data_IF_166441730664
#
_entry.id   IF_166441730664
#
_cell.length_a   1.000
_cell.length_b   1.000
_cell.length_c   1.000
_cell.angle_alpha   90.00
_cell.angle_beta   90.00
_cell.angle_gamma   90.00
#
_symmetry.space_group_name_H-M   'P 1'
#
loop_
_entity.id
_entity.type
_entity.pdbx_description
1 polymer ?
#
# COMPACT_ATOMS: atom_id res chain seq x y z
N UNK A 1 -0.37 -8.99 76.49
CA UNK A 1 -0.95 -9.51 75.66
C UNK A 1 0.41 -8.66 74.54
N UNK A 2 1.46 -9.28 74.04
CA UNK A 2 2.45 -9.06 72.94
C UNK A 2 1.55 -8.85 71.55
N UNK A 3 1.61 -8.31 70.30
CA UNK A 3 0.98 -8.68 69.17
C UNK A 3 2.30 -9.20 68.15
N UNK A 4 1.90 -10.19 67.38
CA UNK A 4 2.69 -10.61 66.79
C UNK A 4 3.31 -9.89 65.54
N UNK A 5 4.29 -9.87 64.85
CA UNK A 5 5.05 -8.94 64.17
C UNK A 5 4.94 -10.03 62.82
N UNK A 6 4.37 -10.99 62.69
CA UNK A 6 4.24 -12.20 61.13
C UNK A 6 2.87 -12.48 61.09
N UNK A 7 1.85 -11.42 60.86
CA UNK A 7 0.81 -11.89 60.18
C UNK A 7 0.65 -11.39 58.68
N UNK A 8 0.96 -12.56 57.85
CA UNK A 8 1.04 -12.97 56.48
C UNK A 8 -0.43 -12.57 55.92
N UNK A 9 -0.70 -10.84 56.11
CA UNK A 9 -2.09 -10.60 55.39
C UNK A 9 -2.78 -11.18 53.91
N UNK A 10 -2.17 -11.69 53.12
CA UNK A 10 -2.09 -11.72 51.75
C UNK A 10 -2.57 -12.94 51.55
N UNK A 11 -2.97 -14.33 52.34
CA UNK A 11 -3.05 -15.49 52.34
C UNK A 11 -4.67 -15.56 52.98
N UNK A 12 -5.56 -13.99 52.98
CA UNK A 12 -7.21 -14.30 53.65
C UNK A 12 -7.32 -14.38 51.92
N UNK A 13 -8.36 -14.82 51.55
CA UNK A 13 -9.31 -15.22 50.75
C UNK A 13 -9.83 -14.01 50.09
N UNK A 14 -10.28 -13.14 50.64
CA UNK A 14 -11.43 -12.11 50.85
C UNK A 14 -10.77 -10.49 50.65
N UNK A 15 -9.84 -10.26 49.98
CA UNK A 15 -9.58 -8.93 49.66
C UNK A 15 -9.01 -8.97 48.37
N UNK A 16 -9.48 -8.04 47.64
CA UNK A 16 -9.40 -7.13 46.37
C UNK A 16 -8.30 -7.32 45.30
N UNK A 17 -8.44 -8.14 44.70
CA UNK A 17 -7.13 -8.78 43.78
C UNK A 17 -6.82 -7.21 42.70
N UNK A 18 -6.12 -6.33 42.90
CA UNK A 18 -5.56 -5.50 41.77
C UNK A 18 -5.28 -6.22 40.05
N UNK A 19 -6.10 -5.26 39.88
CA UNK A 19 -6.00 -5.89 37.92
C UNK A 19 -4.71 -6.15 37.40
N UNK A 20 -4.31 -6.94 37.30
CA UNK A 20 -3.12 -8.06 36.52
C UNK A 20 -3.78 -9.48 35.63
N UNK A 21 -3.98 -9.09 34.40
CA UNK A 21 -3.60 -9.82 33.71
C UNK A 21 -4.37 -11.49 33.60
N UNK A 22 -5.48 -11.06 32.81
CA UNK A 22 -5.47 -13.10 32.20
C UNK A 22 -6.22 -13.01 30.80
N UNK A 23 -5.10 -13.83 30.34
CA UNK A 23 -4.82 -13.50 28.86
C UNK A 23 -6.13 -14.97 28.31
N UNK A 24 -6.27 -14.53 27.08
CA UNK A 24 -6.93 -15.10 25.98
C UNK A 24 -8.59 -15.58 26.06
N UNK A 25 -8.75 -15.88 24.67
CA UNK A 25 -9.99 -16.60 24.30
C UNK A 25 -11.28 -15.92 24.16
N UNK A 26 -12.25 -15.43 23.16
CA UNK A 26 -13.61 -15.90 22.52
C UNK A 26 -14.82 -14.76 23.58
N UNK A 27 -15.17 -14.10 23.23
CA UNK A 27 -16.85 -13.69 22.72
C UNK A 27 -16.55 -12.92 21.71
N UNK A 28 -17.17 -13.58 20.69
CA UNK A 28 -18.09 -12.63 19.35
C UNK A 28 -19.74 -12.22 19.54
N UNK A 29 -19.82 -10.93 19.06
CA UNK A 29 -21.01 -9.85 19.28
C UNK A 29 -20.89 -9.58 20.59
N UNK A 30 -20.38 -8.11 19.65
CA UNK A 30 -20.79 -6.92 21.05
C UNK A 30 -21.12 -5.50 19.90
N UNK A 31 -22.27 -5.61 19.40
CA UNK A 31 -22.58 -4.53 18.42
C UNK A 31 -22.66 -3.71 18.86
N UNK A 32 -22.41 -2.18 18.82
CA UNK A 32 -22.76 -1.13 19.73
C UNK A 32 -21.50 0.48 19.31
N UNK A 33 -20.63 0.66 18.87
CA UNK A 33 -20.13 1.58 18.18
C UNK A 33 -20.90 1.98 17.42
N UNK A 34 -21.54 3.17 17.24
CA UNK A 34 -22.31 4.03 15.90
C UNK A 34 -20.66 4.44 15.03
N UNK A 35 -20.19 3.62 14.06
CA UNK A 35 -19.38 4.71 13.08
C UNK A 35 -20.34 5.43 12.47
N UNK A 36 -19.71 7.16 12.18
CA UNK A 36 -20.36 7.63 11.70
C UNK A 36 -20.14 7.38 10.10
N UNK A 37 -21.64 7.27 9.55
CA UNK A 37 -21.73 6.70 8.44
C UNK A 37 -21.59 7.49 7.08
N UNK A 38 -20.44 6.35 6.49
CA UNK A 38 -20.04 7.03 5.10
C UNK A 38 -21.35 6.81 4.24
N UNK A 39 -21.35 8.01 3.50
CA UNK A 39 -22.20 8.37 2.70
C UNK A 39 -21.99 7.39 1.37
N UNK A 40 -22.92 7.08 0.99
CA UNK A 40 -22.68 6.08 -0.40
C UNK A 40 -22.57 6.47 -1.93
N UNK A 41 -21.23 6.49 -2.47
CA UNK A 41 -21.33 5.84 -3.89
C UNK A 41 -20.45 5.10 -4.73
N UNK A 42 -20.78 4.28 -4.91
CA UNK A 42 -19.83 3.12 -5.43
C UNK A 42 -18.63 2.74 -5.35
N UNK A 43 -17.46 3.27 -4.51
CA UNK A 43 -16.56 2.73 -4.23
C UNK A 43 -16.67 1.49 -2.83
N UNK A 44 -16.37 -0.35 -3.41
CA UNK A 44 -16.60 -1.32 -2.39
C UNK A 44 -15.47 -1.10 -1.49
N UNK A 45 -15.07 0.01 -1.42
CA UNK A 45 -13.33 -0.12 -0.74
C UNK A 45 -13.46 0.86 0.63
N UNK A 46 -12.95 0.89 1.91
CA UNK A 46 -12.77 2.09 2.84
C UNK A 46 -12.13 2.70 2.20
N UNK A 47 -11.66 4.28 2.80
CA UNK A 47 -10.85 4.74 2.84
C UNK A 47 -9.04 4.72 3.52
N UNK A 48 -9.43 3.53 4.47
CA UNK A 48 -8.44 2.86 4.55
C UNK A 48 -7.48 1.79 3.69
N UNK A 49 -8.38 1.26 3.24
CA UNK A 49 -7.69 0.53 1.87
C UNK A 49 -7.17 1.65 0.66
N UNK A 50 -8.12 2.82 0.37
CA UNK A 50 -7.77 3.56 -0.87
C UNK A 50 -6.00 3.81 -0.47
N UNK A 51 -6.32 4.49 0.77
CA UNK A 51 -4.33 5.00 1.30
C UNK A 51 -3.76 4.22 1.26
N UNK A 52 -3.59 2.76 1.58
CA UNK A 52 -2.80 1.63 1.76
C UNK A 52 -2.36 1.28 0.25
N UNK A 53 -3.33 1.09 -0.37
CA UNK A 53 -3.10 0.70 -2.13
C UNK A 53 -2.31 1.60 -2.87
N UNK A 54 -2.39 3.13 -2.17
CA UNK A 54 -1.94 4.34 -2.77
C UNK A 54 0.44 4.22 -3.08
N UNK A 55 0.08 4.76 -4.32
CA UNK A 55 1.83 4.79 -4.51
C UNK A 55 2.19 5.25 -3.17
N UNK A 56 2.18 6.88 -2.95
CA UNK A 56 2.28 7.73 -1.96
C UNK A 56 2.07 6.82 -0.77
N UNK A 57 1.24 6.19 -0.18
CA UNK A 57 1.66 5.84 1.34
C UNK A 57 2.47 4.42 1.25
N UNK A 58 2.69 3.62 -0.07
CA UNK A 58 3.96 2.87 -0.02
C UNK A 58 5.03 3.53 -0.13
N UNK A 59 5.73 4.59 -0.78
CA UNK A 59 6.42 5.72 -0.51
C UNK A 59 6.57 6.04 0.73
N UNK A 60 5.20 6.68 1.39
CA UNK A 60 5.84 7.38 3.13
C UNK A 60 4.44 6.54 4.05
N UNK A 61 5.18 4.83 4.44
CA UNK A 61 4.43 4.49 4.62
C UNK A 61 4.41 4.35 6.24
N UNK A 62 5.12 5.27 7.21
CA UNK A 62 5.01 5.87 8.89
C UNK A 62 3.98 6.80 8.71
N UNK A 63 3.59 7.72 7.50
CA UNK A 63 2.96 8.90 7.84
C UNK A 63 1.54 8.38 6.86
N UNK A 64 1.23 7.19 6.55
CA UNK A 64 -0.08 6.93 5.67
C UNK A 64 -0.79 6.29 6.76
N UNK A 65 0.00 5.29 7.72
CA UNK A 65 -0.54 4.80 8.94
C UNK A 65 -1.19 5.70 9.87
N UNK A 66 -0.41 6.72 10.02
CA UNK A 66 -1.09 8.00 11.03
C UNK A 66 -1.85 8.58 10.28
N UNK A 67 -2.51 8.83 8.96
CA UNK A 67 -3.71 9.01 8.47
C UNK A 67 -4.38 8.15 8.60
N UNK A 68 -4.42 7.15 8.22
CA UNK A 68 -5.36 6.28 8.56
C UNK A 68 -5.87 5.49 10.07
N UNK A 69 -4.82 5.99 11.07
CA UNK A 69 -5.25 5.94 12.53
C UNK A 69 -5.98 7.50 13.10
N UNK A 70 -5.79 8.52 11.88
CA UNK A 70 -6.62 9.88 12.32
C UNK A 70 -8.09 10.08 11.53
N UNK A 71 -8.43 8.52 10.88
CA UNK A 71 -9.49 8.35 9.51
C UNK A 71 -9.65 9.76 9.05
N UNK A 72 -8.66 10.49 8.28
CA UNK A 72 -8.08 11.35 7.24
C UNK A 72 -9.06 10.35 5.80
N UNK A 73 -10.02 11.15 5.22
CA UNK A 73 -9.98 10.72 3.93
C UNK A 73 -9.37 10.69 3.10
N UNK A 74 -9.38 9.37 2.05
CA UNK A 74 -8.42 9.52 1.53
C UNK A 74 -8.03 10.01 0.18
N UNK A 75 -8.44 11.18 -0.47
CA UNK A 75 -8.62 12.06 -1.28
C UNK A 75 -7.51 12.99 -0.14
N UNK A 76 -7.96 13.98 0.72
CA UNK A 76 -6.99 14.33 1.64
C UNK A 76 -5.77 13.74 1.77
N UNK A 77 -5.78 12.14 2.23
CA UNK A 77 -4.61 11.78 2.74
C UNK A 77 -3.28 11.52 1.33
N UNK A 78 -3.88 11.35 0.21
CA UNK A 78 -3.31 11.28 -0.83
C UNK A 78 -2.32 12.68 -0.91
N UNK A 79 -3.12 13.73 -1.32
CA UNK A 79 -2.52 14.65 -1.40
C UNK A 79 -1.52 15.35 -0.49
N UNK A 80 -1.69 15.02 1.00
CA UNK A 80 -0.82 15.18 2.25
C UNK A 80 0.33 14.67 1.72
N UNK A 81 0.48 12.93 1.86
CA UNK A 81 1.55 12.65 1.27
C UNK A 81 2.13 12.32 0.33
N UNK A 82 1.68 13.11 -0.88
CA UNK A 82 2.27 13.11 -1.75
C UNK A 82 3.09 14.96 -1.64
N UNK A 83 2.70 16.08 -0.71
CA UNK A 83 3.59 17.33 -0.32
C UNK A 83 4.42 16.98 0.29
N UNK A 84 4.21 15.79 1.72
CA UNK A 84 4.88 15.45 2.59
C UNK A 84 6.48 14.86 2.23
N UNK A 85 7.44 15.10 3.03
CA UNK A 85 8.84 14.56 3.30
C UNK A 85 8.02 12.82 3.66
N UNK A 86 9.47 11.90 3.74
CA UNK A 86 9.14 10.55 3.84
C UNK A 86 9.37 10.81 6.12
N UNK A 87 8.21 10.59 7.00
CA UNK A 87 7.90 10.26 8.08
C UNK A 87 8.93 9.38 8.55
N UNK A 88 9.85 9.76 9.72
CA UNK A 88 10.09 9.27 10.86
C UNK A 88 9.17 8.11 11.77
N UNK A 89 10.03 7.22 12.21
CA UNK A 89 8.97 6.88 13.30
C UNK A 89 9.27 7.79 14.66
N UNK A 90 8.50 7.25 15.65
CA UNK A 90 9.22 8.11 16.62
C UNK A 90 10.42 6.87 17.49
N UNK A 91 10.49 6.16 17.32
CA UNK A 91 11.51 5.39 17.65
C UNK A 91 13.20 5.68 16.88
N UNK A 92 13.00 6.18 15.85
CA UNK A 92 14.04 6.21 14.83
C UNK A 92 14.54 8.18 15.14
N UNK A 93 13.22 9.00 15.33
CA UNK A 93 13.35 10.15 16.06
C UNK A 93 14.08 10.80 16.92
N UNK A 94 13.76 9.45 18.51
CA UNK A 94 14.90 9.34 19.46
C UNK A 94 16.06 9.06 19.28
N UNK A 95 16.11 7.99 18.87
CA UNK A 95 17.70 7.94 18.52
C UNK A 95 18.13 8.71 17.61
N UNK A 96 17.75 9.27 16.36
CA UNK A 96 18.83 10.48 16.09
C UNK A 96 18.93 11.51 16.88
N UNK A 97 17.84 11.92 17.67
CA UNK A 97 18.12 13.54 18.72
C UNK A 97 19.40 13.08 19.82
N UNK A 98 19.39 12.06 20.22
CA UNK A 98 20.07 11.25 20.79
C UNK A 98 21.97 11.47 20.66
N UNK A 99 22.13 11.29 18.89
CA UNK A 99 22.54 11.02 18.57
C UNK A 99 23.78 11.96 17.58
N UNK A 100 22.67 12.77 16.81
CA UNK A 100 23.17 14.03 16.08
C UNK A 100 23.25 15.23 16.78
N UNK A 101 24.10 15.90 16.81
CA UNK A 101 24.16 17.40 17.19
C UNK A 101 23.64 18.24 16.49
N UNK A 102 22.47 19.32 16.92
CA UNK A 102 22.22 19.80 16.40
C UNK A 102 20.68 19.56 15.39
N UNK A 103 20.56 18.17 15.58
CA UNK A 103 19.18 17.63 14.88
C UNK A 103 17.83 18.51 14.97
N UNK A 104 17.77 19.13 15.69
CA UNK A 104 16.38 20.22 16.14
C UNK A 104 16.31 20.92 15.59
N UNK A 105 17.29 21.31 14.65
CA UNK A 105 17.88 22.66 13.72
C UNK A 105 17.39 22.56 12.42
N UNK A 106 17.29 20.95 11.88
CA UNK A 106 17.04 20.41 10.76
C UNK A 106 15.94 20.46 10.26
N UNK A 107 15.77 20.63 9.17
CA UNK A 107 14.35 20.94 8.26
C UNK A 107 13.64 18.86 8.61
N UNK A 108 12.32 18.62 8.08
CA UNK A 108 12.17 17.52 7.84
C UNK A 108 12.53 16.68 7.07
N UNK A 109 12.86 17.45 5.93
CA UNK A 109 13.53 16.54 4.59
C UNK A 109 15.28 16.09 4.98
N UNK A 110 16.05 17.29 6.03
CA UNK A 110 17.24 16.98 6.03
C UNK A 110 17.43 15.56 7.40
N UNK A 111 16.25 16.14 8.24
CA UNK A 111 16.16 14.68 9.29
C UNK A 111 16.11 13.48 8.58
N UNK A 112 15.10 13.66 7.76
CA UNK A 112 14.84 12.22 7.07
C UNK A 112 16.47 11.70 6.25
N UNK A 113 16.98 12.82 5.75
CA UNK A 113 18.23 12.37 4.90
C UNK A 113 19.08 11.44 6.01
N UNK A 114 19.57 12.41 7.23
CA UNK A 114 20.27 12.26 7.83
C UNK A 114 20.17 10.73 8.82
N UNK A 115 19.06 10.50 8.82
CA UNK A 115 18.75 9.49 9.46
C UNK A 115 18.99 7.98 8.36
N UNK A 116 18.60 8.44 7.12
CA UNK A 116 18.90 7.49 6.51
C UNK A 116 20.43 7.18 6.15
N UNK A 117 20.98 8.04 6.18
CA UNK A 117 22.46 8.03 6.23
C UNK A 117 23.12 7.69 7.55
N UNK A 118 22.95 7.72 8.54
CA UNK A 118 23.21 6.99 9.78
C UNK A 118 22.57 5.45 9.98
N UNK A 119 21.37 5.06 9.11
CA UNK A 119 21.02 3.73 9.35
C UNK A 119 21.96 2.98 7.88
N UNK A 120 22.77 3.44 7.04
CA UNK A 120 23.43 2.83 5.89
C UNK A 120 25.16 2.50 6.26
N UNK A 121 25.21 3.55 7.22
CA UNK A 121 26.59 3.25 8.45
C UNK A 121 26.55 2.09 9.65
N UNK A 122 25.33 2.29 9.63
CA UNK A 122 25.48 1.42 11.41
C UNK A 122 24.42 0.40 11.32
N UNK A 123 24.25 -0.21 10.56
CA UNK A 123 23.31 -1.43 9.73
C UNK A 123 21.55 -1.21 10.48
N UNK A 124 21.53 0.18 10.38
CA UNK A 124 19.94 0.17 10.84
C UNK A 124 19.96 0.33 12.53
N UNK A 125 21.33 1.23 13.21
CA UNK A 125 21.25 0.88 14.29
C UNK A 125 19.91 1.65 15.13
N UNK A 126 19.35 3.02 13.96
CA UNK A 126 18.14 3.69 14.34
C UNK A 126 17.06 3.30 14.04
N UNK A 127 16.88 2.34 13.45
CA UNK A 127 15.54 1.35 12.88
C UNK A 127 14.99 2.07 11.93
N UNK A 128 15.48 2.73 11.11
CA UNK A 128 14.86 3.56 10.33
C UNK A 128 14.28 2.96 8.78
N UNK A 129 15.01 1.97 8.62
CA UNK A 129 14.77 0.63 7.43
C UNK A 129 13.55 -0.44 8.18
N UNK A 130 13.92 -0.65 9.47
CA UNK A 130 13.08 -1.77 10.09
C UNK A 130 11.68 -0.66 10.41
N UNK A 131 11.65 0.00 10.46
CA UNK A 131 10.34 1.13 10.72
C UNK A 131 9.60 1.14 9.53
N UNK A 132 10.16 1.61 8.70
CA UNK A 132 9.36 1.81 7.23
C UNK A 132 9.11 0.15 6.88
N UNK A 133 9.96 -0.85 6.99
CA UNK A 133 9.13 -2.19 6.17
C UNK A 133 8.14 -2.69 7.60
N UNK A 134 8.15 -2.59 9.04
CA UNK A 134 7.01 -2.59 9.42
C UNK A 134 5.99 -1.85 9.82
N UNK A 135 6.18 -0.29 9.37
CA UNK A 135 4.90 0.08 9.00
C UNK A 135 4.22 -0.53 7.40
N UNK A 136 5.12 -0.83 6.17
CA UNK A 136 4.60 -1.27 5.54
C UNK A 136 3.81 -2.85 5.14
N UNK A 137 4.48 -3.70 6.51
CA UNK A 137 3.51 -4.70 6.59
C UNK A 137 2.53 -4.56 7.44
N UNK A 138 2.46 -3.46 8.01
CA UNK A 138 0.96 -3.15 8.97
C UNK A 138 -0.10 -2.06 7.96
N UNK A 139 0.01 -1.59 6.99
CA UNK A 139 -0.50 -0.87 5.75
C UNK A 139 -1.05 -2.08 4.50
N UNK A 140 -0.32 -3.04 4.87
CA UNK A 140 -0.86 -4.59 3.80
C UNK A 140 -2.00 -5.31 4.57
N UNK A 141 -1.90 -5.32 5.86
CA UNK A 141 -3.08 -5.39 7.06
C UNK A 141 -4.78 -4.63 6.82
N UNK A 142 -4.75 -3.44 5.80
CA UNK A 142 -5.55 -2.63 5.46
C UNK A 142 -6.07 -2.58 3.99
N UNK A 143 -5.38 -3.52 3.64
CA UNK A 143 -5.83 -3.64 1.90
C UNK A 143 -6.97 -4.62 1.95
N UNK A 144 -8.31 -4.34 1.93
CA UNK A 144 -9.32 -5.25 1.60
C UNK A 144 -8.92 -6.13 0.45
N UNK A 145 -9.71 -7.39 0.54
CA UNK A 145 -9.93 -8.13 -0.74
C UNK A 145 -10.65 -7.39 -1.88
N UNK A 146 -10.19 -7.68 -3.35
CA UNK A 146 -10.67 -7.45 -4.51
C UNK A 146 -12.32 -7.70 -4.25
N UNK A 147 -12.93 -6.81 -5.38
CA UNK A 147 -14.48 -7.26 -5.06
C UNK A 147 -14.99 -7.98 -6.31
N UNK A 148 -16.18 -8.85 -6.19
CA UNK A 148 -16.51 -9.74 -7.73
C UNK A 148 -16.69 -8.79 -8.72
N UNK A 149 -17.03 -7.26 -8.74
CA UNK A 149 -17.00 -6.62 -10.16
C UNK A 149 -15.47 -6.30 -10.08
N UNK A 150 -14.50 -5.77 -9.57
CA UNK A 150 -13.23 -6.03 -9.95
C UNK A 150 -12.39 -7.18 -10.66
N UNK A 151 -12.85 -8.78 -9.97
CA UNK A 151 -12.39 -9.21 -10.27
C UNK A 151 -13.19 -9.68 -11.17
N UNK A 152 -14.37 -9.40 -11.82
CA UNK A 152 -14.87 -9.81 -13.31
C UNK A 152 -14.45 -8.71 -14.39
N UNK A 153 -13.60 -7.61 -14.04
CA UNK A 153 -13.22 -6.67 -14.88
C UNK A 153 -11.88 -6.55 -14.93
N UNK A 154 -11.21 -7.31 -14.05
CA UNK A 154 -9.73 -7.88 -14.34
C UNK A 154 -9.88 -9.18 -15.56
N UNK A 155 -10.82 -9.97 -15.28
CA UNK A 155 -10.73 -10.99 -16.17
C UNK A 155 -10.97 -10.58 -17.56
N UNK A 156 -11.96 -9.62 -17.53
CA UNK A 156 -12.36 -9.07 -18.40
C UNK A 156 -11.21 -8.38 -19.47
N UNK A 157 -10.13 -7.61 -18.52
CA UNK A 157 -8.86 -7.27 -19.53
C UNK A 157 -8.07 -7.87 -19.82
N UNK A 158 -8.08 -8.55 -18.97
CA UNK A 158 -6.66 -10.04 -18.96
C UNK A 158 -7.23 -10.51 -20.42
N UNK A 159 -8.41 -11.20 -20.56
CA UNK A 159 -9.13 -11.47 -21.75
C UNK A 159 -8.73 -10.68 -22.81
N UNK A 160 -9.33 -9.49 -22.85
CA UNK A 160 -8.79 -8.63 -23.96
C UNK A 160 -7.07 -8.42 -24.40
N UNK A 161 -6.38 -8.32 -23.40
CA UNK A 161 -4.79 -7.87 -23.66
C UNK A 161 -4.68 -9.48 -24.58
N UNK A 162 -4.98 -10.85 -23.94
CA UNK A 162 -4.68 -11.72 -24.54
C UNK A 162 -5.21 -12.24 -26.30
N UNK A 163 -6.65 -11.52 -26.49
CA UNK A 163 -6.97 -11.62 -27.74
C UNK A 163 -6.15 -9.94 -28.61
N UNK A 164 -6.23 -9.17 -28.02
CA UNK A 164 -5.44 -7.91 -28.85
C UNK A 164 -3.95 -8.96 -29.31
N UNK A 165 -3.21 -9.74 -28.38
CA UNK A 165 -2.23 -10.21 -28.65
C UNK A 165 -2.42 -11.38 -29.18
N UNK A 166 -3.01 -12.29 -29.56
CA UNK A 166 -3.30 -13.48 -29.99
C UNK A 166 -3.24 -13.03 -31.88
N UNK A 167 -1.69 -13.39 -32.47
CA UNK A 167 -2.20 -13.77 -33.93
C UNK A 167 -2.87 -14.62 -34.22
N UNK A 168 -3.96 -15.50 -33.64
CA UNK A 168 -4.87 -16.23 -34.35
C UNK A 168 -5.89 -15.59 -34.36
N UNK A 169 -6.27 -14.46 -33.67
CA UNK A 169 -7.03 -13.45 -33.38
C UNK A 169 -8.15 -13.21 -34.88
N UNK A 170 -9.12 -13.40 -34.75
CA UNK A 170 -10.15 -12.63 -36.06
C UNK A 170 -9.70 -11.39 -36.66
N UNK A 171 -9.55 -10.34 -35.65
CA UNK A 171 -8.70 -9.32 -36.18
C UNK A 171 -7.33 -9.10 -36.66
N UNK A 172 -6.64 -10.28 -36.12
CA UNK A 172 -5.03 -10.30 -36.83
C UNK A 172 -4.78 -11.47 -38.27
N UNK A 173 -6.11 -12.09 -37.96
CA UNK A 173 -6.41 -12.74 -39.22
C UNK A 173 -6.87 -11.72 -40.19
N UNK A 174 -7.82 -10.93 -40.12
CA UNK A 174 -8.28 -9.81 -41.32
C UNK A 174 -7.32 -8.82 -41.64
N UNK A 175 -6.39 -8.63 -40.57
CA UNK A 175 -5.43 -7.72 -41.18
C UNK A 175 -4.49 -8.07 -41.97
N UNK A 176 -3.82 -9.55 -41.65
CA UNK A 176 -3.02 -9.84 -43.14
C UNK A 176 -3.73 -10.34 -43.76
N UNK A 177 -4.99 -10.27 -44.02
CA UNK A 177 -5.80 -10.78 -45.19
C UNK A 177 -5.09 -9.30 -46.37
N UNK A 178 -5.67 -8.03 -45.50
CA UNK A 178 -5.83 -6.93 -46.30
C UNK A 178 -4.49 -6.38 -46.76
N UNK A 179 -3.67 -7.14 -45.87
CA UNK A 179 -1.90 -6.61 -46.51
C UNK A 179 -1.60 -7.72 -47.31
N UNK A 180 -2.34 -8.81 -47.54
CA UNK A 180 -1.80 -9.82 -48.34
C UNK A 180 -2.36 -9.45 -49.53
N UNK A 181 -3.86 -8.96 -49.53
CA UNK A 181 -4.20 -8.22 -51.22
C UNK A 181 -3.68 -7.17 -51.54
N UNK A 182 -3.41 -6.18 -50.64
CA UNK A 182 -2.48 -4.75 -50.69
C UNK A 182 -1.13 -5.05 -51.65
N UNK A 183 -0.54 -6.40 -51.01
CA UNK A 183 0.76 -6.78 -51.78
C UNK A 183 0.61 -7.08 -52.98
N UNK A 184 -0.17 -7.78 -52.94
CA UNK A 184 -1.14 -8.85 -54.53
C UNK A 184 -1.43 -7.43 -55.51
N UNK A 185 -2.06 -6.55 -55.14
CA UNK A 185 -2.52 -5.71 -55.83
C UNK A 185 -1.20 -4.62 -56.72
N UNK A 186 0.05 -4.37 -55.54
CA UNK A 186 1.37 -3.35 -55.88
C UNK A 186 1.96 -4.23 -56.61
N UNK A 187 1.93 -5.53 -56.50
CA UNK A 187 3.03 -6.83 -57.52
C UNK A 187 2.14 -7.10 -58.43
N UNK A 188 1.10 -6.49 -59.09
CA UNK A 188 0.31 -6.89 -60.45
C UNK A 188 0.18 -5.22 -60.65
N UNK A 189 0.46 -4.13 -60.22
CA UNK A 189 0.07 -2.58 -60.54
C UNK A 189 2.28 -2.81 -60.87
N UNK A 190 3.10 -3.28 -60.43
CA UNK A 190 4.06 -3.25 -61.05
C UNK A 190 4.77 -4.65 -62.17
N UNK A 191 3.81 -5.28 -62.37
CA UNK A 191 4.34 -6.53 -63.17
C UNK A 191 3.32 -5.73 -64.71
N UNK A 192 2.51 -5.04 -64.24
CA UNK A 192 2.01 -4.28 -65.32
C UNK A 192 3.02 -2.78 -65.91
N UNK A 193 3.09 -2.26 -64.81
CA UNK A 193 4.71 -1.20 -65.58
C UNK A 193 5.49 -2.12 -66.34
N UNK A 194 5.80 -3.41 -65.71
CA UNK A 194 7.11 -3.65 -66.27
C UNK A 194 6.41 -4.41 -68.17
N UNK A 195 5.35 -5.02 -68.42
CA UNK A 195 4.89 -5.50 -69.49
C UNK A 195 4.80 -4.13 -70.40
N UNK A 196 4.33 -2.47 -69.91
CA UNK A 196 4.48 -2.04 -70.50
C UNK A 196 5.99 -1.12 -70.64
N UNK A 197 6.61 -1.26 -70.56
CA UNK A 197 7.88 -1.19 -70.56
C UNK A 197 8.72 -1.77 -71.74
N UNK A 198 8.11 -2.95 -71.92
CA UNK A 198 8.51 -4.33 -72.87
C UNK A 198 7.84 -3.94 -74.02
N UNK A 199 7.15 -2.90 -73.93
CA UNK A 199 5.86 -3.05 -75.13
C UNK A 199 6.24 -2.03 -76.11
N UNK A 200 7.80 -1.53 -76.29
CA UNK A 200 8.13 -0.80 -77.21
C UNK A 200 9.73 -1.74 -78.22
#
# INVERSE_FOLDING_TARGET
>A
MKPDLYAFSHLRPDTNRARGYTGRYASWYSSGVSEPQEDNTTDTHSNAHWIASSQEAKNNPVYALRLIDNHTPYQSAIVKLRESYRYLSRYTTRKMEAVCSGWELLDDEDKNQEAFNYSLRTNDANGYQASLRAASEKLEKYIEPMTEDEIQALIQRTGDFMRRNNPHSPESIAERQRQEEEEKRKVEEERERQRQAFRW
#
